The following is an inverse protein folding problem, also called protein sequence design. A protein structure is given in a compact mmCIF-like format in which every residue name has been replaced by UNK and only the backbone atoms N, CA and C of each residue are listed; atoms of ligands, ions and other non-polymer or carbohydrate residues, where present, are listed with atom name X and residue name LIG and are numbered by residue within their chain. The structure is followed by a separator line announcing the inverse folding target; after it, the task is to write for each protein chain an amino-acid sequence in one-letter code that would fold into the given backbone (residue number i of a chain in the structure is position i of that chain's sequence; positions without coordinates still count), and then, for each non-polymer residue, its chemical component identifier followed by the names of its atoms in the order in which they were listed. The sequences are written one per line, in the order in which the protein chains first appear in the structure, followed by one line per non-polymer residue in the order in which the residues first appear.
data_IF_462277205406
#
_entry.id   IF_462277205406
#
_cell.length_a   1.000
_cell.length_b   1.000
_cell.length_c   1.000
_cell.angle_alpha   90.00
_cell.angle_beta   90.00
_cell.angle_gamma   90.00
#
_symmetry.space_group_name_H-M   'P 1'
#
loop_
_entity.id
_entity.type
_entity.pdbx_description
1 polymer ?
#
# COMPACT_ATOMS: atom_id res chain seq x y z
N UNK A 1 -13.05 94.81 13.54
CA UNK A 1 -13.71 96.03 13.98
C UNK A 1 -13.41 97.26 12.84
N UNK A 2 -14.25 97.91 13.17
CA UNK A 2 -14.14 98.91 11.97
C UNK A 2 -13.00 100.48 11.84
N UNK A 3 -13.06 100.41 10.66
CA UNK A 3 -11.89 101.72 10.95
C UNK A 3 -11.76 102.22 10.95
N UNK A 4 -11.67 102.85 12.26
CA UNK A 4 -11.24 104.28 13.02
C UNK A 4 -10.08 105.08 12.85
N UNK A 5 -10.69 106.39 12.26
CA UNK A 5 -9.70 107.63 11.77
C UNK A 5 -10.07 108.45 12.07
N UNK A 6 -9.25 109.52 12.77
CA UNK A 6 -9.55 110.52 13.57
C UNK A 6 -8.85 111.66 12.76
N UNK A 7 -9.39 112.53 12.07
CA UNK A 7 -9.07 113.52 11.29
C UNK A 7 -8.21 114.96 12.25
N UNK A 8 -8.52 114.79 13.29
CA UNK A 8 -8.06 116.08 14.15
C UNK A 8 -6.97 115.56 14.67
N UNK A 9 -6.90 114.25 15.00
CA UNK A 9 -5.15 113.68 15.69
C UNK A 9 -4.56 113.85 14.61
N UNK A 10 -4.73 113.93 13.38
CA UNK A 10 -3.87 113.92 12.19
C UNK A 10 -3.78 115.37 11.94
N UNK A 11 -4.05 116.63 12.17
CA UNK A 11 -3.80 117.59 11.98
C UNK A 11 -5.04 118.36 11.36
N UNK A 12 -5.93 117.61 10.17
CA UNK A 12 -6.61 117.87 9.89
C UNK A 12 -7.72 119.17 10.38
N UNK A 13 -8.22 120.25 9.89
CA UNK A 13 -9.10 121.00 10.15
C UNK A 13 -10.39 121.14 9.26
N UNK A 14 -11.42 120.28 9.18
CA UNK A 14 -12.26 119.83 8.76
C UNK A 14 -13.69 120.18 9.28
N UNK A 15 -14.74 120.15 8.53
CA UNK A 15 -16.16 120.46 9.11
C UNK A 15 -16.83 119.09 9.26
N UNK A 16 -17.91 118.88 10.26
CA UNK A 16 -18.21 117.52 10.36
C UNK A 16 -18.61 116.79 9.23
N UNK A 17 -19.04 117.20 8.07
CA UNK A 17 -19.76 116.81 6.58
C UNK A 17 -18.33 116.01 5.80
N UNK A 18 -17.39 117.36 6.02
CA UNK A 18 -15.50 116.74 5.27
C UNK A 18 -15.08 115.78 6.09
N UNK A 19 -15.32 115.39 7.72
CA UNK A 19 -14.80 114.33 8.49
C UNK A 19 -15.60 113.01 8.14
N UNK A 20 -17.12 113.28 8.03
CA UNK A 20 -17.51 112.06 7.83
C UNK A 20 -17.49 111.47 5.85
N UNK A 21 -17.22 112.64 5.34
CA UNK A 21 -16.74 111.94 4.01
C UNK A 21 -15.53 111.05 3.59
N UNK A 22 -14.66 111.91 4.68
CA UNK A 22 -12.70 111.30 4.44
C UNK A 22 -12.99 109.97 5.46
N UNK A 23 -13.76 109.83 6.40
CA UNK A 23 -13.79 108.60 7.60
C UNK A 23 -14.52 107.52 6.07
N UNK A 24 -15.48 107.68 5.87
CA UNK A 24 -16.22 106.41 4.63
C UNK A 24 -15.54 106.37 3.79
N UNK A 25 -14.30 107.26 2.97
CA UNK A 25 -13.84 107.22 1.69
C UNK A 25 -12.68 106.44 2.51
N UNK A 26 -11.86 106.64 2.96
CA UNK A 26 -10.48 105.81 4.03
C UNK A 26 -11.14 104.60 4.13
N UNK A 27 -12.19 104.24 5.30
CA UNK A 27 -13.15 103.17 5.43
C UNK A 27 -12.79 101.94 4.24
N UNK A 28 -13.59 102.59 3.19
CA UNK A 28 -13.55 102.21 1.94
C UNK A 28 -12.26 101.65 0.88
N UNK A 29 -11.60 102.63 0.91
CA UNK A 29 -10.30 101.81 0.75
C UNK A 29 -9.68 100.99 1.53
N UNK A 30 -9.41 101.06 2.70
CA UNK A 30 -8.40 100.43 3.47
C UNK A 30 -9.72 98.39 3.90
N UNK A 31 -10.60 98.61 3.44
CA UNK A 31 -11.96 97.87 3.34
C UNK A 31 -11.64 96.73 2.11
N UNK A 32 -10.79 97.63 0.95
CA UNK A 32 -10.86 97.15 -0.94
C UNK A 32 -9.21 96.73 -0.04
N UNK A 33 -8.36 97.11 0.35
CA UNK A 33 -7.16 96.72 0.23
C UNK A 33 -7.13 95.29 1.40
N UNK A 34 -7.39 95.24 2.52
CA UNK A 34 -7.92 94.42 3.28
C UNK A 34 -8.33 93.08 2.84
N UNK A 35 -9.69 93.54 1.66
CA UNK A 35 -9.94 92.43 0.84
C UNK A 35 -9.42 91.73 -0.16
N UNK A 36 -8.70 92.64 -0.79
CA UNK A 36 -7.08 92.29 -1.65
C UNK A 36 -6.61 90.80 -1.34
N UNK A 37 -5.63 91.62 0.23
CA UNK A 37 -5.22 90.59 1.12
C UNK A 37 -4.98 89.65 1.53
N UNK A 38 -6.53 89.57 2.16
CA UNK A 38 -7.34 88.65 2.69
C UNK A 38 -7.75 87.32 1.72
N UNK A 39 -8.07 87.86 -0.02
CA UNK A 39 -8.93 86.68 -0.54
C UNK A 39 -8.48 85.80 -1.07
N UNK A 40 -6.92 86.21 -0.97
CA UNK A 40 -6.10 85.04 -1.64
C UNK A 40 -5.89 83.66 -0.41
N UNK A 41 -5.56 84.33 0.67
CA UNK A 41 -5.93 82.90 1.80
C UNK A 41 -7.05 82.64 2.10
N UNK A 42 -8.21 82.98 1.72
CA UNK A 42 -9.56 82.91 2.05
C UNK A 42 -9.54 81.66 0.68
N UNK A 43 -9.03 82.10 -0.08
CA UNK A 43 -9.33 81.10 -1.20
C UNK A 43 -8.12 80.01 -0.76
N UNK A 44 -6.92 79.55 -0.98
CA UNK A 44 -6.14 78.89 -0.44
C UNK A 44 -6.56 77.98 0.81
N UNK A 45 -7.35 78.68 1.75
CA UNK A 45 -7.99 78.15 2.80
C UNK A 45 -9.11 77.17 2.58
N UNK A 46 -9.81 77.46 1.60
CA UNK A 46 -10.99 76.97 1.19
C UNK A 46 -10.78 75.40 -0.04
N UNK A 47 -9.35 75.90 -0.74
CA UNK A 47 -8.96 74.88 -1.47
C UNK A 47 -8.26 73.96 -0.49
N UNK A 48 -7.54 74.42 0.37
CA UNK A 48 -7.11 72.94 1.59
C UNK A 48 -8.15 72.43 2.33
N UNK A 49 -9.29 73.13 2.68
CA UNK A 49 -10.08 72.82 3.10
C UNK A 49 -10.74 71.15 2.86
N UNK A 50 -11.03 71.59 1.29
CA UNK A 50 -11.74 70.82 0.16
C UNK A 50 -10.72 69.56 -0.26
N UNK A 51 -9.36 70.03 0.21
CA UNK A 51 -8.39 68.58 -0.10
C UNK A 51 -8.77 67.83 0.99
N UNK A 52 -8.44 67.89 2.18
CA UNK A 52 -8.33 67.50 3.43
C UNK A 52 -9.86 66.70 3.73
N UNK A 53 -10.52 67.51 3.13
CA UNK A 53 -12.01 66.22 3.38
C UNK A 53 -11.90 65.13 2.38
N UNK A 54 -11.45 65.48 0.94
CA UNK A 54 -11.32 64.60 0.13
C UNK A 54 -10.19 63.49 0.60
N UNK A 55 -8.95 63.48 1.42
CA UNK A 55 -8.30 62.92 1.74
C UNK A 55 -8.85 61.78 3.26
N UNK A 56 -9.36 62.84 3.70
CA UNK A 56 -10.22 61.88 4.99
C UNK A 56 -11.07 60.74 4.23
N UNK A 57 -12.31 61.69 3.86
CA UNK A 57 -13.04 60.48 2.67
C UNK A 57 -12.34 59.33 1.87
N UNK A 58 -11.56 59.69 1.19
CA UNK A 58 -10.17 58.31 0.65
C UNK A 58 -9.73 57.38 1.65
N UNK A 59 -9.21 57.49 2.37
CA UNK A 59 -8.78 57.36 3.84
C UNK A 59 -9.98 56.23 4.54
N UNK A 60 -10.77 57.06 4.67
CA UNK A 60 -12.17 55.96 5.35
C UNK A 60 -12.55 55.18 4.25
N UNK A 61 -12.51 55.15 2.82
CA UNK A 61 -12.67 54.33 2.01
C UNK A 61 -11.78 53.44 2.48
N UNK A 62 -10.17 53.90 2.07
CA UNK A 62 -9.24 52.45 2.22
C UNK A 62 -9.01 51.75 3.61
N UNK A 63 -9.50 52.44 4.80
CA UNK A 63 -9.23 51.62 5.81
C UNK A 63 -10.90 50.99 6.13
N UNK A 64 -12.01 50.99 5.33
CA UNK A 64 -13.22 50.65 4.98
C UNK A 64 -13.00 48.83 4.17
N UNK A 65 -11.97 49.45 3.08
CA UNK A 65 -11.87 48.27 2.27
C UNK A 65 -11.13 46.83 2.96
N UNK A 66 -9.75 47.64 3.58
CA UNK A 66 -8.94 46.59 4.51
C UNK A 66 -8.61 46.33 5.98
N UNK A 67 -10.54 46.59 6.66
CA UNK A 67 -11.09 46.35 7.77
C UNK A 67 -11.48 44.89 7.79
N UNK A 68 -10.51 44.29 8.91
CA UNK A 68 -11.09 42.73 8.96
C UNK A 68 -10.40 42.33 7.89
N UNK A 69 -9.07 42.53 7.25
CA UNK A 69 -8.44 42.25 6.54
C UNK A 69 -6.74 42.37 7.37
N UNK A 70 -5.75 41.54 7.64
CA UNK A 70 -5.07 40.77 7.99
C UNK A 70 -3.80 41.08 6.93
N UNK A 71 -3.14 42.46 6.44
CA UNK A 71 -2.48 42.98 5.39
C UNK A 71 -1.35 42.13 5.54
N UNK A 72 -0.99 41.67 6.55
CA UNK A 72 0.51 40.88 6.76
C UNK A 72 -0.20 39.11 6.38
N UNK A 73 -0.63 38.78 6.56
CA UNK A 73 -1.58 37.52 6.22
C UNK A 73 -1.49 37.83 4.61
N UNK A 74 -2.15 38.64 4.16
CA UNK A 74 -2.63 38.78 2.93
C UNK A 74 -0.99 38.76 1.55
N UNK A 75 -0.01 39.91 2.46
CA UNK A 75 1.06 39.20 1.69
C UNK A 75 1.92 38.27 1.59
N UNK A 76 1.68 37.94 3.26
CA UNK A 76 1.70 36.34 3.27
C UNK A 76 1.16 34.91 2.32
N UNK A 77 0.25 34.97 2.41
CA UNK A 77 -0.63 34.41 1.08
C UNK A 77 -0.35 34.49 -0.04
N UNK A 78 -0.19 36.05 -0.70
CA UNK A 78 0.47 36.45 -2.05
C UNK A 78 1.79 36.06 -2.26
N UNK A 79 2.75 36.32 -1.15
CA UNK A 79 4.25 35.17 -1.49
C UNK A 79 4.07 33.70 -1.60
N UNK A 80 3.09 32.97 -0.80
CA UNK A 80 3.19 31.71 -0.69
C UNK A 80 2.79 31.11 -2.27
N UNK A 81 1.20 32.35 -2.96
CA UNK A 81 0.92 32.09 -4.39
C UNK A 81 2.46 32.50 -4.82
N UNK A 82 2.87 33.21 -4.65
CA UNK A 82 4.16 33.16 -5.86
C UNK A 82 4.97 32.24 -5.80
N UNK A 83 5.40 31.59 -5.35
CA UNK A 83 6.00 29.94 -4.80
C UNK A 83 5.61 28.88 -5.67
N UNK A 84 4.16 28.66 -5.26
CA UNK A 84 3.33 28.16 -6.05
C UNK A 84 3.18 28.17 -7.50
N UNK A 85 3.99 27.77 -8.43
CA UNK A 85 3.78 27.51 -9.96
C UNK A 85 2.33 27.27 -10.89
N UNK A 86 1.61 26.95 -9.79
CA UNK A 86 0.27 26.40 -10.07
C UNK A 86 -0.39 27.60 -10.03
N UNK A 87 -0.24 28.41 -8.42
CA UNK A 87 -1.25 29.25 -8.36
C UNK A 87 -0.44 30.91 -9.04
N UNK A 88 0.27 30.94 -9.40
CA UNK A 88 0.89 31.55 -10.59
C UNK A 88 0.50 31.52 -11.82
N UNK A 89 0.17 30.33 -12.63
CA UNK A 89 0.03 29.92 -13.54
C UNK A 89 -1.90 29.95 -13.93
N UNK A 90 -3.03 30.30 -12.32
CA UNK A 90 -4.22 30.25 -11.71
C UNK A 90 -4.19 31.89 -12.03
N UNK A 91 -3.03 32.56 -11.66
CA UNK A 91 -2.80 34.28 -11.56
C UNK A 91 -2.89 34.79 -13.12
N UNK A 92 -2.22 34.28 -13.60
CA UNK A 92 -2.39 34.44 -15.38
C UNK A 92 -3.13 34.05 -16.10
N UNK A 93 -3.90 33.24 -15.43
CA UNK A 93 -5.28 32.72 -16.38
C UNK A 93 -5.28 31.40 -17.35
N UNK A 94 -4.05 30.81 -16.86
CA UNK A 94 -3.95 29.71 -17.72
C UNK A 94 -4.07 28.31 -17.12
N UNK A 95 -5.08 28.39 -17.34
CA UNK A 95 -6.01 27.27 -16.64
C UNK A 95 -5.71 26.32 -17.34
N UNK A 96 -5.85 25.91 -17.99
CA UNK A 96 -5.30 24.60 -18.97
C UNK A 96 -3.90 23.72 -18.73
N UNK A 97 -3.34 24.68 -18.68
CA UNK A 97 -1.91 24.30 -18.24
C UNK A 97 -2.17 23.57 -16.77
N UNK A 98 -2.32 24.73 -15.88
CA UNK A 98 -3.03 23.56 -14.59
C UNK A 98 -3.57 22.62 -14.84
N UNK A 99 -4.40 22.35 -15.37
CA UNK A 99 -5.42 21.12 -15.39
C UNK A 99 -4.95 19.93 -15.82
N UNK A 100 -3.69 20.52 -16.43
CA UNK A 100 -2.68 19.27 -17.65
C UNK A 100 -1.54 19.05 -16.37
N UNK A 101 -1.36 19.71 -15.64
CA UNK A 101 -0.40 19.53 -14.58
C UNK A 101 -0.93 18.34 -13.15
N UNK A 102 -2.50 18.94 -13.40
CA UNK A 102 -3.24 18.49 -11.89
C UNK A 102 -3.45 17.00 -12.65
N UNK A 103 -3.99 16.77 -13.61
CA UNK A 103 -4.13 15.45 -14.18
C UNK A 103 -3.04 14.40 -14.46
N UNK A 104 -1.60 15.34 -14.64
CA UNK A 104 -0.58 14.22 -15.25
C UNK A 104 -0.10 13.72 -13.88
N UNK A 105 -0.23 14.47 -12.40
CA UNK A 105 0.22 14.42 -11.23
C UNK A 105 -0.77 13.14 -10.86
N UNK A 106 -2.27 12.84 -10.93
CA UNK A 106 -3.46 12.69 -10.94
C UNK A 106 -2.74 11.25 -11.58
N UNK A 107 -2.64 10.72 -12.62
CA UNK A 107 -2.35 9.90 -13.48
C UNK A 107 -1.16 9.44 -13.14
N UNK A 108 -0.14 9.73 -12.95
CA UNK A 108 1.43 9.46 -11.95
C UNK A 108 0.62 8.55 -10.42
N UNK A 109 0.18 8.98 -10.02
CA UNK A 109 -0.30 9.14 -8.41
C UNK A 109 -1.32 7.44 -8.48
N UNK A 110 -2.05 7.69 -9.18
CA UNK A 110 -2.61 6.33 -9.20
C UNK A 110 -2.15 5.36 -10.18
N UNK A 111 -1.41 5.30 -11.26
CA UNK A 111 -0.30 4.85 -11.65
C UNK A 111 0.81 4.01 -10.39
N UNK A 112 1.08 4.73 -9.46
CA UNK A 112 2.00 4.17 -8.52
C UNK A 112 0.92 3.44 -7.70
N UNK A 113 -0.43 3.59 -7.43
CA UNK A 113 -0.89 3.00 -6.42
C UNK A 113 -1.52 1.89 -6.72
N UNK A 114 -1.77 1.70 -8.18
CA UNK A 114 -2.05 0.60 -9.03
C UNK A 114 -0.86 -0.53 -8.90
N UNK A 115 -0.28 -0.30 -9.23
CA UNK A 115 1.56 -0.45 -9.32
C UNK A 115 1.81 -1.15 -7.86
N UNK A 116 1.38 -0.84 -7.11
CA UNK A 116 1.62 -1.35 -5.79
C UNK A 116 0.38 -2.06 -4.89
N UNK A 117 -0.76 -1.81 -5.44
CA UNK A 117 -1.61 -2.70 -5.47
C UNK A 117 -1.21 -4.02 -5.89
N UNK A 118 -0.98 -3.91 -7.23
CA UNK A 118 -1.04 -4.98 -7.87
C UNK A 118 0.24 -5.96 -7.14
N UNK A 119 1.14 -5.38 -6.87
CA UNK A 119 2.58 -5.88 -6.16
C UNK A 119 2.31 -6.74 -4.71
N UNK A 120 1.05 -6.33 -3.87
CA UNK A 120 0.67 -6.64 -3.17
C UNK A 120 -0.51 -7.48 -3.43
N UNK A 121 -1.10 -7.86 -4.23
CA UNK A 121 -1.75 -8.75 -4.90
C UNK A 121 -0.76 -9.73 -5.25
N UNK A 122 0.14 -9.72 -6.01
CA UNK A 122 1.19 -10.70 -6.18
C UNK A 122 1.91 -11.89 -5.54
N UNK A 123 1.89 -10.78 -4.07
CA UNK A 123 2.72 -10.87 -3.02
C UNK A 123 2.13 -12.42 -2.33
N UNK A 124 0.75 -11.50 -2.09
CA UNK A 124 -0.52 -12.72 -1.27
C UNK A 124 -0.83 -13.85 -2.07
N UNK A 125 -0.82 -13.59 -3.27
CA UNK A 125 -1.25 -15.09 -4.33
C UNK A 125 -0.08 -15.92 -3.86
N UNK A 126 1.51 -15.70 -4.41
CA UNK A 126 2.36 -16.58 -4.36
C UNK A 126 2.64 -17.04 -2.50
N UNK A 127 2.05 -16.50 -1.48
CA UNK A 127 2.27 -16.23 -0.44
C UNK A 127 1.24 -18.04 -0.35
N UNK A 128 -0.13 -17.15 -0.39
CA UNK A 128 -1.05 -18.22 -0.54
C UNK A 128 -1.10 -19.75 -1.15
N UNK A 129 -0.23 -19.51 -2.60
CA UNK A 129 0.26 -20.73 -2.90
C UNK A 129 0.71 -21.83 -2.38
N UNK A 130 2.21 -21.03 -1.73
CA UNK A 130 3.06 -21.52 -0.97
C UNK A 130 2.63 -22.06 0.43
N UNK A 131 1.71 -21.56 1.03
CA UNK A 131 0.86 -22.31 2.31
C UNK A 131 0.09 -23.19 1.85
N UNK A 132 -1.10 -22.55 0.72
CA UNK A 132 -1.88 -23.92 0.31
C UNK A 132 -1.23 -25.32 0.24
N UNK A 133 -0.31 -25.24 -0.56
CA UNK A 133 0.62 -26.82 -0.76
C UNK A 133 1.01 -26.94 0.42
N UNK A 134 1.62 -26.38 1.24
CA UNK A 134 2.60 -26.68 2.54
C UNK A 134 1.33 -27.17 3.21
N UNK A 135 0.20 -27.12 3.58
CA UNK A 135 -0.97 -27.22 5.02
C UNK A 135 -1.30 -28.19 3.85
N UNK A 136 -1.96 -28.48 2.57
CA UNK A 136 -2.25 -29.96 2.03
C UNK A 136 -0.82 -31.14 2.33
N UNK A 137 -0.03 -30.65 1.83
CA UNK A 137 1.21 -31.28 1.81
C UNK A 137 1.09 -32.06 3.45
N UNK A 138 1.42 -31.34 4.70
CA UNK A 138 1.06 -31.71 6.11
C UNK A 138 -0.04 -32.37 6.08
N UNK A 139 -1.06 -32.44 5.58
CA UNK A 139 -2.48 -33.16 5.60
C UNK A 139 -2.86 -34.42 4.66
N UNK A 140 -1.72 -34.56 3.70
CA UNK A 140 -1.87 -35.76 3.14
C UNK A 140 -0.45 -36.39 3.74
N UNK A 141 0.45 -35.79 4.31
CA UNK A 141 1.56 -37.15 5.47
C UNK A 141 0.64 -37.36 6.17
N UNK A 142 -0.28 -36.68 7.36
CA UNK A 142 -0.48 -37.03 8.30
C UNK A 142 -1.20 -38.40 8.21
N UNK A 143 -2.46 -38.38 6.98
CA UNK A 143 -2.98 -39.32 6.36
C UNK A 143 -2.36 -40.78 6.23
N UNK A 144 -1.12 -39.72 5.19
CA UNK A 144 -0.60 -41.71 4.75
C UNK A 144 0.02 -42.53 5.91
N UNK A 145 0.70 -41.30 7.01
CA UNK A 145 1.39 -41.94 8.05
C UNK A 145 -0.34 -42.64 8.71
N UNK A 146 -0.92 -42.14 9.08
CA UNK A 146 -1.86 -43.06 9.44
C UNK A 146 -2.55 -44.27 9.02
N UNK A 147 -2.93 -43.93 7.35
CA UNK A 147 -2.71 -45.42 6.51
C UNK A 147 -1.49 -46.16 6.96
N UNK A 148 -0.45 -45.68 7.55
CA UNK A 148 0.32 -46.85 7.62
C UNK A 148 1.55 -46.64 6.35
N UNK A 149 1.67 -45.49 5.83
CA UNK A 149 2.76 -45.86 5.08
C UNK A 149 3.81 -45.71 4.98
N UNK A 150 5.21 -46.01 4.39
CA UNK A 150 6.64 -45.98 4.71
C UNK A 150 6.59 -44.28 5.25
N UNK A 151 7.62 -44.36 6.10
CA UNK A 151 8.32 -43.02 5.86
C UNK A 151 8.62 -42.32 4.61
N UNK A 152 9.94 -43.25 4.32
CA UNK A 152 10.54 -42.78 2.70
C UNK A 152 9.50 -42.50 1.98
N UNK A 153 7.92 -43.06 1.84
CA UNK A 153 6.87 -42.82 0.93
C UNK A 153 6.53 -41.78 0.75
N UNK A 154 6.62 -40.80 2.20
CA UNK A 154 5.76 -39.44 2.14
C UNK A 154 5.66 -38.70 1.07
N UNK A 155 6.82 -38.33 0.37
CA UNK A 155 6.83 -37.38 -0.46
C UNK A 155 6.74 -37.68 -1.99
N UNK A 156 6.85 -39.03 -1.83
CA UNK A 156 6.00 -39.71 -3.23
C UNK A 156 4.54 -39.43 -3.00
N UNK A 157 3.90 -40.06 -1.86
CA UNK A 157 2.60 -40.02 -1.68
C UNK A 157 1.65 -38.88 -1.70
N UNK A 158 2.53 -37.41 -1.29
CA UNK A 158 2.52 -36.06 -1.56
C UNK A 158 2.45 -35.53 -3.05
N UNK A 159 3.39 -35.74 -3.36
CA UNK A 159 3.62 -35.39 -5.21
C UNK A 159 2.09 -36.22 -5.81
N UNK A 160 1.64 -37.74 -5.85
CA UNK A 160 0.54 -38.34 -6.33
C UNK A 160 -0.69 -37.44 -5.56
N UNK A 161 -0.96 -36.90 -4.42
CA UNK A 161 -1.49 -36.09 -4.21
C UNK A 161 -2.05 -34.58 -4.76
N UNK A 162 -0.83 -34.13 -4.92
CA UNK A 162 -0.69 -32.89 -5.72
C UNK A 162 -2.35 -32.13 -6.92
N UNK A 163 -2.21 -33.69 -7.49
CA UNK A 163 -2.96 -34.01 -8.52
C UNK A 163 -4.59 -33.97 -8.75
N UNK A 164 -4.53 -34.43 -7.21
CA UNK A 164 -5.93 -35.10 -6.67
C UNK A 164 -6.69 -34.14 -5.54
N UNK A 165 -5.94 -33.36 -4.81
CA UNK A 165 -6.14 -32.44 -3.34
C UNK A 165 -6.04 -31.16 -4.03
N UNK A 166 -7.35 -30.24 -3.29
CA UNK A 166 -7.04 -29.26 -3.45
C UNK A 166 -7.63 -28.18 -1.86
N UNK A 167 -6.71 -27.45 -1.74
CA UNK A 167 -7.06 -26.78 -0.14
C UNK A 167 -8.56 -25.81 -0.36
N UNK A 168 -9.47 -26.33 0.57
CA UNK A 168 -10.42 -25.35 0.25
C UNK A 168 -10.41 -24.16 1.48
N UNK A 169 -11.66 -23.26 1.26
CA UNK A 169 -11.38 -22.05 1.69
C UNK A 169 -11.27 -22.52 2.79
N UNK A 170 -12.21 -22.99 3.70
CA UNK A 170 -11.99 -23.36 5.15
C UNK A 170 -10.55 -23.78 5.50
N UNK A 171 -9.99 -24.42 4.42
CA UNK A 171 -8.07 -24.33 5.18
C UNK A 171 -8.38 -26.36 5.34
N UNK A 172 -9.38 -26.96 4.28
CA UNK A 172 -9.33 -28.37 4.29
C UNK A 172 -9.04 -28.76 2.70
N UNK A 173 -8.66 -30.17 3.01
CA UNK A 173 -8.27 -30.70 1.96
C UNK A 173 -9.48 -31.67 1.33
N UNK A 174 -10.06 -30.83 0.54
CA UNK A 174 -10.63 -31.51 -0.84
C UNK A 174 -10.12 -32.32 -2.00
N UNK A 175 -10.55 -33.47 -2.72
CA UNK A 175 -10.42 -34.49 -3.59
C UNK A 175 -11.31 -33.58 -4.80
N UNK A 176 -10.31 -33.27 -5.87
CA UNK A 176 -11.38 -32.79 -6.92
C UNK A 176 -10.62 -33.73 -7.94
N UNK A 177 -12.09 -33.67 -8.90
CA UNK A 177 -11.12 -34.59 -10.48
C UNK A 177 -10.58 -33.15 -11.37
N UNK A 178 -10.41 -33.50 -12.95
CA UNK A 178 -9.54 -32.93 -13.67
C UNK A 178 -10.15 -32.02 -14.13
N UNK A 179 -12.05 -31.94 -13.95
CA UNK A 179 -12.81 -30.65 -14.51
C UNK A 179 -12.42 -30.03 -13.37
N UNK A 180 -12.20 -30.27 -11.90
CA UNK A 180 -12.11 -29.45 -10.54
C UNK A 180 -13.37 -29.55 -10.06
N UNK A 181 -14.48 -30.93 -10.12
CA UNK A 181 -15.52 -30.79 -9.48
C UNK A 181 -14.51 -32.22 -8.42
N UNK A 182 -15.85 -31.65 -7.23
CA UNK A 182 -15.26 -32.45 -6.14
C UNK A 182 -15.65 -33.72 -6.00
N UNK A 183 -14.64 -34.78 -5.95
CA UNK A 183 -14.60 -36.43 -6.08
C UNK A 183 -15.18 -36.47 -4.53
N UNK A 184 -16.17 -37.53 -4.11
CA UNK A 184 -16.87 -37.66 -2.79
C UNK A 184 -16.30 -39.24 -2.86
N UNK A 185 -16.45 -39.52 -1.20
CA UNK A 185 -15.85 -40.50 -0.67
C UNK A 185 -16.67 -42.15 -0.78
N UNK A 186 -16.57 -42.84 -0.15
CA UNK A 186 -17.19 -44.21 0.14
C UNK A 186 -18.94 -44.19 0.61
N UNK A 187 -19.11 -42.97 1.03
CA UNK A 187 -20.22 -42.50 1.65
C UNK A 187 -21.12 -41.71 0.55
N UNK A 188 -20.95 -41.44 -0.29
CA UNK A 188 -21.00 -41.05 -1.40
C UNK A 188 -21.64 -39.48 -1.34
N UNK A 189 -21.48 -38.36 0.11
CA UNK A 189 -21.93 -37.69 0.54
C UNK A 189 -21.07 -36.52 1.19
N UNK A 190 -20.08 -36.57 1.90
CA UNK A 190 -18.43 -36.02 2.04
C UNK A 190 -17.77 -36.33 0.62
N UNK A 191 -16.65 -35.33 0.29
CA UNK A 191 -15.54 -34.87 -0.11
C UNK A 191 -14.58 -36.22 0.49
N UNK A 192 -14.00 -37.33 -0.68
CA UNK A 192 -12.88 -37.93 -0.72
C UNK A 192 -12.17 -37.08 0.37
N UNK A 193 -11.24 -38.13 1.69
CA UNK A 193 -11.17 -37.58 2.46
C UNK A 193 -9.45 -37.90 2.31
N UNK A 194 -8.13 -37.02 2.80
CA UNK A 194 -7.03 -37.58 2.37
C UNK A 194 -6.66 -38.84 3.24
N UNK A 195 -7.53 -39.68 3.94
CA UNK A 195 -7.06 -41.02 4.92
C UNK A 195 -7.86 -42.00 4.08
N UNK A 196 -8.73 -41.68 3.47
CA UNK A 196 -9.66 -42.90 2.76
C UNK A 196 -9.19 -42.73 1.22
N UNK A 197 -8.19 -41.52 0.33
CA UNK A 197 -7.56 -41.87 -0.74
C UNK A 197 -6.56 -42.69 -0.75
N UNK A 198 -5.43 -42.51 0.48
CA UNK A 198 -4.44 -43.23 0.91
C UNK A 198 -4.75 -44.65 1.10
N UNK A 199 -6.12 -44.57 1.60
CA UNK A 199 -6.23 -46.17 1.34
C UNK A 199 -6.11 -46.90 0.52
N UNK A 200 -7.28 -46.09 -0.76
CA UNK A 200 -7.45 -46.30 -1.81
C UNK A 200 -6.00 -47.05 -2.68
N UNK A 201 -5.14 -45.63 -2.70
CA UNK A 201 -3.84 -45.74 -2.82
C UNK A 201 -3.07 -46.72 -2.31
N UNK A 202 -3.26 -47.23 -1.38
CA UNK A 202 -2.81 -48.54 -0.67
C UNK A 202 -2.85 -49.73 -1.63
N UNK A 203 -3.88 -50.33 -2.30
CA UNK A 203 -3.98 -51.10 -3.33
C UNK A 203 -3.95 -51.20 -4.79
N UNK A 204 -3.58 -49.70 -5.37
CA UNK A 204 -2.84 -49.74 -6.50
C UNK A 204 -1.13 -49.33 -6.61
N UNK A 205 -1.14 -48.67 -5.57
CA UNK A 205 0.39 -48.51 -5.09
C UNK A 205 1.20 -49.12 -4.02
N UNK A 206 1.04 -50.58 -4.13
CA UNK A 206 1.61 -51.25 -2.69
C UNK A 206 2.90 -51.29 -2.45
N UNK A 207 3.65 -50.68 -3.10
CA UNK A 207 5.10 -50.61 -2.72
C UNK A 207 5.64 -49.22 -1.93
N UNK A 208 4.59 -48.55 -1.76
CA UNK A 208 4.74 -47.09 -0.62
C UNK A 208 4.24 -47.65 0.80
N UNK A 209 3.74 -48.95 1.40
CA UNK A 209 3.43 -49.52 2.35
C UNK A 209 4.61 -50.60 2.63
N UNK A 210 4.38 -50.90 4.30
CA UNK A 210 5.46 -51.90 4.66
C UNK A 210 4.75 -53.61 3.86
N UNK A 211 5.79 -54.24 3.02
CA UNK A 211 5.46 -55.15 2.66
C UNK A 211 4.60 -56.64 3.95
N UNK A 212 3.89 -56.70 3.52
CA UNK A 212 2.63 -57.65 4.39
C UNK A 212 3.93 -58.46 5.25
N UNK A 213 4.50 -58.79 6.14
CA UNK A 213 5.44 -59.86 6.63
C UNK A 213 4.38 -61.01 7.20
N UNK A 214 3.68 -61.68 6.13
CA UNK A 214 3.21 -62.92 5.94
C UNK A 214 4.49 -63.87 5.79
N UNK A 215 4.26 -64.87 6.47
CA UNK A 215 5.31 -66.08 6.55
C UNK A 215 5.89 -65.79 4.89
N UNK A 216 7.15 -65.01 4.67
CA UNK A 216 7.83 -65.63 3.66
C UNK A 216 8.01 -67.44 4.21
N UNK A 217 7.82 -67.87 3.20
CA UNK A 217 8.62 -69.53 3.02
C UNK A 217 9.68 -70.08 4.18
N UNK A 218 9.46 -70.70 5.05
CA UNK A 218 10.69 -70.71 5.71
C UNK A 218 11.61 -71.14 4.95
N UNK A 219 12.80 -70.68 5.24
CA UNK A 219 13.93 -70.60 3.68
C UNK A 219 14.15 -71.95 4.60
N UNK A 220 14.25 -72.87 3.41
CA UNK A 220 15.09 -74.20 3.59
C UNK A 220 17.11 -74.29 3.99
N UNK A 221 16.55 -74.19 5.51
CA UNK A 221 17.93 -74.28 5.79
C UNK A 221 18.86 -75.64 5.24
N UNK A 222 19.12 -75.10 3.69
CA UNK A 222 19.86 -76.14 3.77
C UNK A 222 20.28 -77.38 3.67
N UNK A 223 18.98 -78.55 3.98
CA UNK A 223 18.61 -79.30 3.88
C UNK A 223 19.69 -80.67 2.47
N UNK A 224 21.38 -80.05 2.87
CA UNK A 224 22.16 -81.35 1.53
C UNK A 224 21.49 -82.52 1.88
N UNK A 225 20.84 -82.98 1.05
CA UNK A 225 20.16 -84.40 0.37
C UNK A 225 21.33 -85.09 0.35
N UNK A 226 21.53 -85.59 1.51
CA UNK A 226 22.85 -87.02 1.77
C UNK A 226 22.63 -87.80 1.36
N UNK A 227 23.04 -88.10 -0.34
CA UNK A 227 22.73 -89.24 -1.16
C UNK A 227 22.87 -90.86 0.13
N UNK A 228 22.07 -91.69 -0.26
CA UNK A 228 22.24 -93.03 0.54
C UNK A 228 23.68 -93.52 0.22
N UNK A 229 24.07 -94.48 1.26
CA UNK A 229 24.72 -95.04 0.50
C UNK A 229 24.69 -96.00 -1.01
N UNK A 230 23.62 -96.31 -1.34
CA UNK A 230 23.65 -97.13 -2.40
C UNK A 230 23.34 -96.21 -3.36
N UNK A 231 23.25 -94.60 -3.37
CA UNK A 231 23.61 -93.69 -4.85
C UNK A 231 24.60 -93.44 -5.24
N UNK A 232 25.70 -93.55 -4.45
CA UNK A 232 27.32 -93.32 -4.77
C UNK A 232 27.94 -94.32 -5.34
N UNK A 233 28.65 -94.36 -6.34
CA UNK A 233 29.63 -95.14 -7.13
C UNK A 233 31.09 -95.65 -6.16
N UNK A 234 31.36 -96.76 -6.31
CA UNK A 234 32.78 -97.28 -5.67
C UNK A 234 33.82 -96.10 -6.03
N UNK A 235 33.88 -95.06 -7.12
CA UNK A 235 35.07 -94.43 -7.11
C UNK A 235 34.68 -93.20 -6.43
N UNK A 236 33.40 -92.68 -6.05
CA UNK A 236 33.21 -91.98 -5.42
C UNK A 236 32.89 -91.97 -4.15
N UNK A 237 32.99 -92.78 -3.57
CA UNK A 237 32.64 -93.50 -2.04
C UNK A 237 34.74 -93.30 -1.88
N UNK A 238 35.21 -93.84 -2.96
CA UNK A 238 36.71 -93.93 -2.68
C UNK A 238 37.17 -92.42 -1.91
N UNK A 239 37.11 -91.50 -3.10
CA UNK A 239 37.05 -90.08 -3.39
C UNK A 239 36.81 -89.55 -1.65
N UNK A 240 35.55 -89.89 -1.63
CA UNK A 240 34.77 -89.38 -0.11
C UNK A 240 35.50 -90.14 0.91
N UNK A 241 36.10 -91.22 1.13
CA UNK A 241 37.32 -91.97 2.11
C UNK A 241 38.04 -90.56 2.22
N UNK A 242 39.17 -90.52 1.31
CA UNK A 242 40.45 -89.52 0.88
C UNK A 242 40.10 -88.54 1.12
N UNK A 243 39.07 -87.86 0.79
CA UNK A 243 39.01 -86.46 1.29
C UNK A 243 38.33 -85.74 2.00
N UNK A 244 37.35 -86.35 2.92
CA UNK A 244 36.56 -86.24 3.81
C UNK A 244 35.79 -87.47 4.61
N UNK A 245 37.05 -88.18 5.35
CA UNK A 245 37.08 -89.38 6.32
C UNK A 245 35.76 -89.58 7.59
N UNK A 246 35.54 -88.53 7.75
CA UNK A 246 34.33 -87.64 8.72
C UNK A 246 32.67 -88.12 8.16
N UNK A 247 32.27 -87.57 7.05
CA UNK A 247 31.77 -87.30 6.09
C UNK A 247 31.16 -89.33 5.48
N UNK A 248 32.53 -89.86 5.28
CA UNK A 248 32.73 -91.15 5.03
C UNK A 248 32.09 -92.21 6.04
N UNK A 249 32.58 -92.07 7.03
CA UNK A 249 31.71 -92.85 8.45
C UNK A 249 30.44 -92.71 8.08
N UNK A 250 29.89 -91.54 8.45
CA UNK A 250 28.23 -90.93 8.23
C UNK A 250 27.82 -91.91 7.19
N UNK A 251 28.36 -91.92 5.80
CA UNK A 251 27.80 -92.82 5.24
C UNK A 251 27.81 -94.00 4.92
N UNK A 252 28.87 -94.29 5.38
CA UNK A 252 28.99 -95.98 5.92
C UNK A 252 28.18 -96.36 7.08
N UNK A 253 27.37 -95.73 7.84
CA UNK A 253 26.49 -96.01 9.32
C UNK A 253 25.00 -95.72 8.34
N UNK A 254 25.02 -95.79 7.16
CA UNK A 254 23.95 -95.88 6.83
C UNK A 254 23.38 -97.07 5.65
N UNK A 255 24.45 -97.58 5.40
CA UNK A 255 24.87 -99.07 4.76
C UNK A 255 24.06 -99.87 5.33
N UNK A 256 22.69 -100.69 5.04
CA UNK A 256 21.70 -101.42 5.42
C UNK A 256 20.35 -100.73 5.89
N UNK A 257 20.26 -99.91 5.82
CA UNK A 257 19.11 -99.34 6.11
C UNK A 257 18.13 -98.82 4.88
#
# INVERSE_FOLDING_TARGET
MPFEFDPAAAGLTLDATQTAALQEALGGKVQEYLDKEVNGLKSKNQELLGSNRTIKTELDKLKGQFEGLDIDAVKGLLAKVGQDEETKLIAEGKLDEVINRRTERLRTDSEKQIKAANERADKAEAFAAKYSDKVLADSIRAAAIKAGALPEAAEDIILRARGTFKLSEDGEAIATDRDGEVVYGKDGKTPLSPLEWAESLRETATHLWPRAQGAGPTGDQGGKATKKWGEYTEQERAALARDNPEAFKKLQATKGT
#
